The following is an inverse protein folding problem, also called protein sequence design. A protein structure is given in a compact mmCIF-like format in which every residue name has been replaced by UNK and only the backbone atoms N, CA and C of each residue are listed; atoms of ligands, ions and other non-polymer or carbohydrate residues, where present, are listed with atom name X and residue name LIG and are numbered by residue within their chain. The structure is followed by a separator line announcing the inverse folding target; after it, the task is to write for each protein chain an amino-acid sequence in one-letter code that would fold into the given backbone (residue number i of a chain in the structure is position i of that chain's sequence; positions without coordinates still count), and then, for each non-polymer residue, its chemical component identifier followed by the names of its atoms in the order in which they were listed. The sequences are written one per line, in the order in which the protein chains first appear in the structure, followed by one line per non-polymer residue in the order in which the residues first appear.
data_IF_033752532299
#
_entry.id   IF_033752532299
#
_cell.length_a   1.000
_cell.length_b   1.000
_cell.length_c   1.000
_cell.angle_alpha   90.00
_cell.angle_beta   90.00
_cell.angle_gamma   90.00
#
_symmetry.space_group_name_H-M   'P 1'
#
loop_
_entity.id
_entity.type
_entity.pdbx_description
1 polymer ?
#
# COMPACT_ATOMS: atom_id res chain seq x y z
N UNK A 1 -24.52 7.39 9.98
CA UNK A 1 -23.12 9.11 9.63
C UNK A 1 -23.65 8.95 7.95
N UNK A 2 -22.04 8.06 7.84
CA UNK A 2 -22.29 7.82 6.47
C UNK A 2 -23.22 8.29 5.04
N UNK A 3 -24.35 7.43 5.56
CA UNK A 3 -25.23 7.50 4.46
C UNK A 3 -26.04 8.77 3.76
N UNK A 4 -26.33 9.74 5.09
CA UNK A 4 -26.71 10.71 5.44
C UNK A 4 -25.98 12.22 4.67
N UNK A 5 -24.65 11.90 4.32
CA UNK A 5 -23.47 12.41 3.74
C UNK A 5 -23.38 12.14 2.62
N UNK A 6 -23.52 11.17 2.14
CA UNK A 6 -23.87 10.37 0.82
C UNK A 6 -24.67 10.79 0.57
N UNK A 7 -25.88 10.91 0.64
CA UNK A 7 -27.37 11.04 -0.05
C UNK A 7 -27.40 13.09 -0.42
N UNK A 8 -26.91 13.47 0.82
CA UNK A 8 -26.57 14.75 0.88
C UNK A 8 -26.15 15.30 -0.77
N UNK A 9 -24.39 14.41 -0.86
CA UNK A 9 -24.08 15.30 -1.79
C UNK A 9 -24.28 14.60 -3.20
N UNK A 10 -25.32 13.31 -3.04
CA UNK A 10 -25.58 13.00 -4.28
C UNK A 10 -26.88 14.10 -4.86
N UNK A 11 -27.44 14.42 -3.67
CA UNK A 11 -28.79 15.67 -3.69
C UNK A 11 -28.00 16.71 -4.49
N UNK A 12 -26.95 17.06 -4.15
CA UNK A 12 -26.35 18.22 -4.87
C UNK A 12 -26.20 17.68 -6.13
N UNK A 13 -25.14 16.80 -6.16
CA UNK A 13 -24.68 16.56 -7.47
C UNK A 13 -25.49 16.72 -8.76
N UNK A 14 -26.88 15.67 -8.37
CA UNK A 14 -27.65 15.44 -8.85
C UNK A 14 -28.54 17.32 -9.50
N UNK A 15 -28.37 18.12 -8.78
CA UNK A 15 -29.42 19.34 -8.93
C UNK A 15 -30.98 19.05 -7.84
N UNK A 16 -30.73 17.89 -7.14
CA UNK A 16 -32.04 17.49 -6.38
C UNK A 16 -32.41 18.72 -5.54
N UNK A 17 -30.84 19.26 -4.42
CA UNK A 17 -30.77 19.46 -2.95
C UNK A 17 -31.90 21.05 -2.90
N UNK A 18 -32.95 21.30 -3.68
CA UNK A 18 -33.37 22.67 -3.37
C UNK A 18 -33.09 23.47 -3.55
N UNK A 19 -31.63 23.97 -3.92
CA UNK A 19 -31.26 25.30 -3.43
C UNK A 19 -29.51 24.94 -2.92
N UNK A 20 -29.41 23.87 -2.21
CA UNK A 20 -28.38 23.70 -1.79
C UNK A 20 -27.35 23.56 -2.65
N UNK A 21 -26.13 23.68 -1.94
CA UNK A 21 -25.05 23.58 -3.04
C UNK A 21 -23.69 22.59 -2.11
N UNK A 22 -21.90 22.65 -2.53
CA UNK A 22 -21.06 21.97 -1.94
C UNK A 22 -21.05 23.17 -0.19
N UNK A 23 -21.39 23.72 0.21
CA UNK A 23 -21.65 24.31 1.14
C UNK A 23 -22.82 23.81 2.50
N UNK A 24 -22.97 23.11 1.70
CA UNK A 24 -24.38 22.29 2.95
C UNK A 24 -23.79 21.07 3.06
N UNK A 25 -22.87 20.39 2.16
CA UNK A 25 -22.07 19.52 2.45
C UNK A 25 -20.59 19.64 3.49
N UNK A 26 -19.99 20.59 3.85
CA UNK A 26 -19.18 21.25 4.34
C UNK A 26 -20.07 21.06 5.50
N UNK A 27 -21.34 22.17 5.70
CA UNK A 27 -21.45 22.37 7.28
C UNK A 27 -22.22 20.48 7.98
N UNK A 28 -22.32 19.79 6.88
CA UNK A 28 -22.95 18.73 7.45
C UNK A 28 -21.27 17.65 7.29
N UNK A 29 -20.33 17.91 7.01
CA UNK A 29 -19.26 17.21 7.68
C UNK A 29 -18.60 18.09 8.83
N UNK A 30 -19.05 19.06 9.20
CA UNK A 30 -18.57 20.27 10.57
C UNK A 30 -19.58 19.52 11.31
N UNK A 31 -20.44 18.76 11.41
CA UNK A 31 -20.92 18.08 12.53
C UNK A 31 -20.88 16.70 13.03
N UNK A 32 -20.63 16.07 11.74
CA UNK A 32 -20.99 14.65 11.59
C UNK A 32 -19.13 13.95 12.20
N UNK A 33 -18.13 14.60 11.74
CA UNK A 33 -16.91 14.26 11.85
C UNK A 33 -16.63 14.52 13.51
N UNK A 34 -16.38 15.92 13.95
CA UNK A 34 -16.29 15.91 15.14
C UNK A 34 -16.91 14.94 16.42
N UNK A 35 -17.84 14.84 16.10
CA UNK A 35 -19.56 13.51 16.57
C UNK A 35 -18.91 12.58 16.78
N UNK A 36 -18.47 12.13 15.44
CA UNK A 36 -18.02 10.47 15.32
C UNK A 36 -16.68 10.76 16.16
N UNK A 37 -15.87 11.36 15.57
CA UNK A 37 -14.37 11.34 16.69
C UNK A 37 -14.41 11.30 18.20
N UNK A 38 -15.69 12.18 18.76
CA UNK A 38 -15.45 12.07 20.21
C UNK A 38 -16.35 11.28 20.56
N UNK A 39 -17.29 10.25 19.95
CA UNK A 39 -17.50 9.25 19.85
C UNK A 39 -16.51 7.81 20.23
N UNK A 40 -15.86 7.89 19.07
CA UNK A 40 -14.61 6.77 18.98
C UNK A 40 -13.75 6.62 20.06
N UNK A 41 -13.21 8.38 20.64
CA UNK A 41 -12.90 8.26 22.19
C UNK A 41 -13.20 7.97 23.58
N UNK A 42 -14.68 7.18 23.38
CA UNK A 42 -15.41 7.22 24.52
C UNK A 42 -15.68 5.71 23.95
N UNK A 43 -15.40 4.88 23.04
CA UNK A 43 -15.82 3.70 22.84
C UNK A 43 -14.95 2.51 23.73
N UNK A 44 -15.26 1.71 24.57
CA UNK A 44 -14.49 0.47 25.40
C UNK A 44 -14.40 -0.31 24.12
N UNK A 45 -15.12 -0.81 23.54
CA UNK A 45 -15.43 -2.15 22.55
C UNK A 45 -14.50 -2.17 21.04
N UNK A 46 -13.98 -3.06 20.78
CA UNK A 46 -12.62 -3.21 20.18
C UNK A 46 -13.39 -3.32 18.65
N UNK A 47 -15.01 -4.08 18.49
CA UNK A 47 -15.16 -4.62 17.17
C UNK A 47 -16.14 -3.01 16.69
N UNK A 48 -16.90 -2.42 17.66
CA UNK A 48 -17.29 -1.20 17.70
C UNK A 48 -16.51 -0.18 17.72
N UNK A 49 -15.37 0.06 18.09
CA UNK A 49 -14.67 0.72 17.56
C UNK A 49 -13.89 0.87 16.01
N UNK A 50 -13.99 -0.36 15.89
CA UNK A 50 -13.58 -1.01 14.24
C UNK A 50 -14.17 0.19 12.96
N UNK A 51 -15.74 -0.43 13.62
CA UNK A 51 -16.75 0.24 12.83
C UNK A 51 -16.86 1.65 13.07
N UNK A 52 -16.66 1.78 13.80
CA UNK A 52 -16.56 3.60 13.77
C UNK A 52 -15.52 4.33 13.26
N UNK A 53 -14.43 3.65 13.27
CA UNK A 53 -13.07 3.86 12.30
C UNK A 53 -13.66 3.86 10.79
N UNK A 54 -14.40 2.74 10.39
CA UNK A 54 -14.92 2.62 9.02
C UNK A 54 -16.10 3.59 8.51
N UNK A 55 -16.84 4.23 9.40
CA UNK A 55 -17.87 5.09 9.38
C UNK A 55 -17.58 6.41 9.13
N UNK A 56 -16.22 6.69 9.88
CA UNK A 56 -15.16 7.79 9.59
C UNK A 56 -14.46 7.53 8.39
N UNK A 57 -13.73 6.40 7.99
CA UNK A 57 -12.92 6.80 7.10
C UNK A 57 -14.29 7.08 5.73
N UNK A 58 -15.08 6.30 5.69
CA UNK A 58 -16.63 6.73 4.62
C UNK A 58 -16.72 8.56 4.34
N UNK A 59 -16.93 8.82 6.00
CA UNK A 59 -17.30 10.39 6.25
C UNK A 59 -16.39 11.14 5.35
N UNK A 60 -14.90 10.75 5.58
CA UNK A 60 -13.58 11.29 5.10
C UNK A 60 -13.88 11.22 3.40
N UNK A 61 -13.83 10.25 2.87
CA UNK A 61 -14.10 9.85 1.23
C UNK A 61 -14.95 10.85 0.99
N UNK A 62 -16.09 11.17 1.27
CA UNK A 62 -17.49 11.68 1.18
C UNK A 62 -16.78 13.14 1.40
N UNK A 63 -16.83 13.34 2.38
CA UNK A 63 -16.22 14.94 1.89
C UNK A 63 -14.77 15.32 1.93
N UNK A 64 -13.69 14.74 1.48
CA UNK A 64 -13.25 15.42 0.76
C UNK A 64 -12.16 16.49 1.43
N UNK A 65 -11.85 17.37 0.53
CA UNK A 65 -11.23 18.47 0.92
C UNK A 65 -11.89 19.52 1.38
N UNK A 66 -13.50 19.00 1.88
CA UNK A 66 -14.43 20.14 3.08
C UNK A 66 -14.09 19.77 4.36
N UNK A 67 -13.61 18.60 4.93
CA UNK A 67 -12.20 18.97 5.91
C UNK A 67 -11.76 19.86 6.20
N UNK A 68 -11.69 20.81 7.34
CA UNK A 68 -10.55 21.50 7.46
C UNK A 68 -9.37 21.14 8.64
N UNK A 69 -8.33 21.88 8.48
CA UNK A 69 -7.09 21.49 9.05
C UNK A 69 -7.23 21.26 11.04
N UNK A 70 -8.65 21.70 11.49
CA UNK A 70 -8.50 21.32 12.85
C UNK A 70 -9.23 20.28 13.01
N UNK A 71 -10.06 19.81 12.02
CA UNK A 71 -10.71 18.32 12.11
C UNK A 71 -10.06 17.29 11.47
N UNK A 72 -8.89 17.81 10.80
CA UNK A 72 -8.01 16.49 10.18
C UNK A 72 -6.88 16.51 11.61
N UNK A 73 -6.14 17.58 12.19
CA UNK A 73 -5.97 17.54 13.32
C UNK A 73 -6.14 16.46 14.47
N UNK A 74 -7.71 16.80 14.68
CA UNK A 74 -8.30 15.84 15.77
C UNK A 74 -8.38 14.44 15.19
N UNK A 75 -8.90 13.70 14.09
CA UNK A 75 -8.79 12.53 13.54
C UNK A 75 -7.51 12.09 14.22
N UNK A 76 -6.16 13.05 13.55
CA UNK A 76 -4.43 12.43 13.91
C UNK A 76 -4.71 12.11 14.83
N UNK A 77 -5.26 12.69 15.70
CA UNK A 77 -4.80 12.69 17.59
C UNK A 77 -6.33 11.40 17.40
N UNK A 78 -6.70 11.72 17.29
CA UNK A 78 -7.45 10.20 17.51
C UNK A 78 -6.78 9.23 17.07
N UNK A 79 -6.15 8.98 16.16
CA UNK A 79 -5.63 7.70 15.24
C UNK A 79 -4.54 7.54 16.74
N UNK A 80 -3.68 8.04 16.61
CA UNK A 80 -2.48 8.36 17.81
C UNK A 80 -3.19 7.62 19.13
N UNK A 81 -4.33 8.05 19.68
CA UNK A 81 -4.29 7.15 20.56
C UNK A 81 -5.27 5.81 20.44
N UNK A 82 -6.14 5.43 19.69
CA UNK A 82 -6.57 3.94 18.75
C UNK A 82 -5.30 3.19 18.65
N UNK A 83 -4.07 3.73 17.68
CA UNK A 83 -2.71 2.88 17.58
C UNK A 83 -1.90 2.92 19.40
N UNK A 84 -2.08 3.86 20.17
CA UNK A 84 -1.75 3.70 21.80
C UNK A 84 -2.13 2.34 22.09
N UNK A 85 -3.42 2.50 22.70
CA UNK A 85 -4.09 1.74 22.66
C UNK A 85 -4.26 0.15 22.60
N UNK A 86 -4.06 0.28 21.24
CA UNK A 86 -4.27 -1.42 20.27
C UNK A 86 -2.85 -1.78 21.00
N UNK A 87 -1.83 -0.96 21.11
CA UNK A 87 -0.29 -1.70 21.53
C UNK A 87 -0.20 -1.79 22.68
N UNK A 88 -1.47 -1.46 23.74
CA UNK A 88 -1.14 -1.96 24.96
C UNK A 88 -1.75 -3.40 25.06
N UNK A 89 -2.75 -3.50 24.53
CA UNK A 89 -3.44 -4.25 23.93
C UNK A 89 -2.97 -5.31 24.14
N UNK A 90 -2.21 -5.70 23.17
CA UNK A 90 -1.09 -6.59 22.55
C UNK A 90 -0.25 -6.82 23.26
N UNK A 91 0.20 -5.97 24.02
CA UNK A 91 1.25 -6.37 25.25
C UNK A 91 0.55 -6.98 26.26
N UNK A 92 -0.73 -7.18 26.69
CA UNK A 92 -1.55 -7.58 27.58
C UNK A 92 -1.87 -9.06 27.27
N UNK A 93 -2.07 -8.89 26.15
CA UNK A 93 -2.99 -10.33 25.28
C UNK A 93 -1.01 -11.20 25.94
N UNK A 94 -0.02 -10.50 25.01
CA UNK A 94 1.26 -11.24 24.94
C UNK A 94 1.72 -12.13 26.59
N UNK A 95 1.37 -11.36 27.74
CA UNK A 95 1.58 -11.67 28.54
C UNK A 95 0.64 -12.91 29.27
N UNK A 96 -0.88 -12.49 28.72
CA UNK A 96 -1.63 -13.58 29.50
C UNK A 96 -1.63 -15.08 28.47
N UNK A 97 -0.70 -15.03 27.47
CA UNK A 97 -0.58 -15.70 26.74
C UNK A 97 0.93 -16.95 27.30
N UNK A 98 1.32 -16.15 28.66
CA UNK A 98 2.60 -16.69 29.25
C UNK A 98 2.14 -17.45 30.56
N UNK A 99 1.00 -17.43 31.02
CA UNK A 99 0.30 -17.67 32.01
C UNK A 99 0.46 -18.90 32.28
N UNK A 100 1.10 -19.40 33.46
CA UNK A 100 1.06 -21.09 33.85
C UNK A 100 -0.29 -21.92 33.57
N UNK A 101 -1.39 -21.44 33.55
CA UNK A 101 -2.98 -22.02 33.59
C UNK A 101 -3.48 -21.65 32.20
N UNK A 102 -2.53 -21.20 30.96
CA UNK A 102 -2.83 -21.07 29.46
C UNK A 102 -3.51 -22.16 29.47
N UNK A 103 -4.84 -22.43 28.80
CA UNK A 103 -5.57 -23.53 28.49
C UNK A 103 -6.14 -23.01 27.09
N UNK A 104 -6.94 -23.97 26.50
CA UNK A 104 -6.99 -24.24 24.82
C UNK A 104 -8.32 -22.83 24.69
N UNK A 105 -9.24 -22.41 25.93
CA UNK A 105 -10.04 -21.48 25.97
C UNK A 105 -9.43 -20.35 26.02
N UNK A 106 -8.37 -20.04 26.71
CA UNK A 106 -7.71 -18.55 27.04
C UNK A 106 -7.26 -18.45 24.82
N UNK A 107 -6.17 -19.48 24.73
CA UNK A 107 -6.22 -19.06 23.31
C UNK A 107 -6.64 -19.21 22.56
N UNK A 108 -8.26 -19.32 22.00
CA UNK A 108 -9.23 -18.97 21.45
C UNK A 108 -9.70 -17.30 21.55
N UNK A 109 -9.99 -17.18 22.84
CA UNK A 109 -10.53 -15.90 23.52
C UNK A 109 -9.14 -14.79 22.54
N UNK A 110 -7.79 -15.24 22.86
CA UNK A 110 -6.96 -14.15 22.56
C UNK A 110 -6.92 -14.15 21.01
N UNK A 111 -7.62 -15.41 20.12
CA UNK A 111 -7.42 -15.43 18.74
C UNK A 111 -8.44 -14.37 18.49
N UNK A 112 -9.71 -14.54 18.82
CA UNK A 112 -10.73 -13.82 18.82
C UNK A 112 -10.08 -12.29 18.72
N UNK A 113 -9.36 -11.88 19.79
CA UNK A 113 -9.20 -10.56 20.25
C UNK A 113 -8.39 -9.91 19.23
N UNK A 114 -7.23 -10.85 19.07
CA UNK A 114 -6.73 -10.32 17.83
C UNK A 114 -7.36 -10.47 16.14
N UNK A 115 -8.03 -11.05 15.70
CA UNK A 115 -8.82 -10.99 14.65
C UNK A 115 -9.98 -9.40 14.76
N UNK A 116 -10.27 -8.87 16.17
CA UNK A 116 -10.59 -7.66 16.30
C UNK A 116 -9.32 -6.67 16.07
N UNK A 117 -8.45 -6.74 16.77
CA UNK A 117 -7.33 -6.03 16.32
C UNK A 117 -6.61 -5.47 14.82
N UNK A 118 -7.09 -6.47 14.60
CA UNK A 118 -6.56 -6.27 13.22
C UNK A 118 -7.61 -5.89 12.19
N UNK A 119 -8.99 -5.55 12.31
CA UNK A 119 -10.07 -4.72 11.76
C UNK A 119 -9.65 -3.65 12.47
N UNK A 120 -9.07 -3.28 13.73
CA UNK A 120 -8.83 -1.71 13.86
C UNK A 120 -8.09 -1.25 12.96
N UNK A 121 -6.84 -1.88 12.98
CA UNK A 121 -5.25 -1.81 11.97
C UNK A 121 -5.71 -1.51 10.50
N UNK A 122 -6.72 -2.04 10.01
CA UNK A 122 -6.96 -1.98 8.26
C UNK A 122 -7.94 -0.92 8.27
N UNK A 123 -8.60 -0.43 9.35
CA UNK A 123 -9.55 0.87 9.39
C UNK A 123 -8.53 1.75 9.57
N UNK A 124 -7.37 1.97 10.41
CA UNK A 124 -6.46 3.13 11.01
C UNK A 124 -5.67 3.24 9.13
N UNK A 125 -5.53 2.10 8.65
CA UNK A 125 -4.47 2.29 7.33
C UNK A 125 -5.26 2.62 6.28
N UNK A 126 -6.94 2.34 6.27
CA UNK A 126 -7.36 2.96 5.21
C UNK A 126 -7.62 4.42 5.40
N UNK A 127 -8.34 4.83 6.62
CA UNK A 127 -8.27 6.55 7.24
C UNK A 127 -7.09 7.03 6.62
N UNK A 128 -6.01 7.10 7.04
CA UNK A 128 -4.38 7.28 6.81
C UNK A 128 -4.23 6.96 4.77
N UNK A 129 -4.86 6.65 4.19
CA UNK A 129 -4.79 6.18 2.81
C UNK A 129 -5.35 7.05 2.72
N UNK A 130 -6.87 7.34 3.10
CA UNK A 130 -7.74 8.72 2.66
C UNK A 130 -7.34 10.02 2.83
N UNK A 131 -6.27 9.78 4.41
CA UNK A 131 -6.25 11.47 4.50
C UNK A 131 -4.76 12.00 3.48
N UNK A 132 -3.93 10.94 3.40
CA UNK A 132 -2.57 11.01 2.59
C UNK A 132 -3.08 11.68 0.85
N UNK A 133 -4.25 10.49 0.70
CA UNK A 133 -4.55 10.77 -1.09
C UNK A 133 -5.19 12.20 -1.08
N UNK A 134 -6.20 12.55 -0.03
CA UNK A 134 -6.94 14.05 0.14
C UNK A 134 -6.00 15.33 -0.44
N UNK A 135 -5.41 15.11 0.87
CA UNK A 135 -4.19 16.14 1.51
C UNK A 135 -3.13 16.31 0.95
N UNK A 136 -2.55 15.22 0.54
CA UNK A 136 -1.43 15.15 -0.15
C UNK A 136 0.08 15.69 0.49
N UNK A 137 0.67 16.62 -0.10
CA UNK A 137 1.57 17.25 0.80
C UNK A 137 1.18 18.01 1.68
N UNK A 138 -0.10 18.43 1.82
CA UNK A 138 -0.28 19.49 3.39
C UNK A 138 -0.36 18.38 4.14
N UNK A 139 -0.60 17.19 4.24
CA UNK A 139 -0.80 16.16 4.97
C UNK A 139 0.49 15.86 5.71
N UNK A 140 1.98 16.55 4.73
CA UNK A 140 3.20 15.72 5.24
C UNK A 140 3.51 15.75 7.00
N UNK A 141 2.86 16.85 7.46
CA UNK A 141 3.47 17.81 8.76
C UNK A 141 3.06 16.68 9.53
N UNK A 142 1.74 16.31 9.77
CA UNK A 142 0.98 15.47 10.81
C UNK A 142 1.11 13.87 10.18
N UNK A 143 2.21 13.46 8.93
CA UNK A 143 2.41 12.26 9.18
C UNK A 143 3.45 12.05 9.51
N UNK A 144 4.62 12.89 9.73
CA UNK A 144 6.31 13.12 10.28
C UNK A 144 5.68 12.92 11.48
N UNK A 145 4.36 13.50 12.26
CA UNK A 145 4.25 13.27 13.79
C UNK A 145 3.87 12.15 13.84
N UNK A 146 3.04 10.96 12.88
CA UNK A 146 2.36 9.92 12.59
C UNK A 146 3.73 8.94 13.21
N UNK A 147 4.73 8.98 11.90
CA UNK A 147 5.92 8.06 11.77
C UNK A 147 6.24 7.30 12.84
N UNK A 148 6.53 7.56 14.04
CA UNK A 148 7.15 7.17 15.17
C UNK A 148 5.73 5.99 15.65
N UNK A 149 4.27 5.76 15.79
CA UNK A 149 3.45 5.42 15.54
C UNK A 149 3.19 4.47 14.80
N UNK A 150 4.00 4.29 13.87
CA UNK A 150 3.62 3.64 12.54
C UNK A 150 4.06 2.04 12.73
N UNK A 151 5.23 2.20 13.27
CA UNK A 151 6.35 1.38 13.02
C UNK A 151 5.71 -0.19 13.51
N UNK A 152 5.13 0.11 14.63
CA UNK A 152 4.22 -0.85 15.24
C UNK A 152 3.05 -1.73 14.07
N UNK A 153 2.44 -1.05 13.37
CA UNK A 153 1.95 -1.62 12.60
C UNK A 153 2.45 -2.02 11.45
N UNK A 154 3.90 -2.04 10.86
CA UNK A 154 4.47 -2.88 9.80
C UNK A 154 4.63 -4.30 10.72
N UNK A 155 3.05 -4.93 10.92
CA UNK A 155 3.16 -6.43 11.09
C UNK A 155 3.36 -7.27 9.83
N UNK A 156 4.40 -6.76 8.61
CA UNK A 156 5.03 -7.58 7.83
C UNK A 156 5.14 -9.25 7.97
N UNK A 157 5.30 -9.43 8.77
CA UNK A 157 5.60 -10.71 9.85
C UNK A 157 4.77 -11.09 10.79
N UNK A 158 3.95 -11.24 10.35
CA UNK A 158 2.44 -11.45 11.33
C UNK A 158 2.08 -13.00 10.38
N UNK A 159 1.44 -13.97 10.89
CA UNK A 159 1.07 -15.42 10.63
C UNK A 159 -0.46 -15.05 9.69
N UNK A 160 -0.87 -14.43 9.60
CA UNK A 160 -2.11 -13.58 8.65
C UNK A 160 -2.06 -12.83 7.53
N UNK A 161 -2.01 -13.71 6.40
CA UNK A 161 -1.44 -12.70 5.12
C UNK A 161 -2.80 -11.39 5.03
N UNK A 162 -3.74 -11.54 5.39
CA UNK A 162 -4.45 -10.45 5.57
C UNK A 162 -3.63 -8.96 5.94
N UNK A 163 -3.61 -9.53 7.60
CA UNK A 163 -2.46 -7.98 8.50
C UNK A 163 -1.04 -7.99 7.30
N UNK A 164 -0.48 -8.92 6.75
CA UNK A 164 0.54 -8.85 5.92
C UNK A 164 0.43 -7.64 4.69
N UNK A 165 -1.05 -7.70 4.21
CA UNK A 165 -1.26 -7.50 3.08
C UNK A 165 -1.39 -5.98 3.15
N UNK A 166 -2.28 -5.86 4.11
CA UNK A 166 -2.54 -4.01 4.24
C UNK A 166 -1.31 -3.26 5.03
N UNK A 167 -0.47 -4.06 6.04
CA UNK A 167 0.47 -3.31 6.12
C UNK A 167 1.68 -3.00 4.98
N UNK A 168 1.85 -4.05 3.95
CA UNK A 168 2.91 -3.76 3.01
C UNK A 168 1.86 -2.88 1.69
N UNK A 169 0.78 -2.92 2.11
CA UNK A 169 -0.04 -1.58 1.22
C UNK A 169 0.30 -0.70 1.81
N UNK A 170 -0.23 0.06 3.22
CA UNK A 170 0.01 0.96 3.67
C UNK A 170 0.98 1.63 3.61
N UNK A 171 2.32 0.75 3.19
CA UNK A 171 3.74 0.64 3.16
C UNK A 171 4.13 1.61 1.98
N UNK A 172 3.38 1.30 0.84
CA UNK A 172 3.21 1.87 -0.76
C UNK A 172 2.62 2.95 -0.45
N UNK A 173 1.64 3.27 0.02
CA UNK A 173 0.96 4.28 0.21
C UNK A 173 1.85 5.50 0.68
N UNK A 174 2.39 5.05 1.78
CA UNK A 174 3.10 6.06 2.57
C UNK A 174 4.37 6.34 1.70
N UNK A 175 5.02 5.44 0.73
CA UNK A 175 6.56 5.35 -0.26
C UNK A 175 5.95 6.05 -1.25
N UNK A 176 4.71 6.44 -1.95
CA UNK A 176 4.17 7.15 -2.95
C UNK A 176 3.93 8.35 -2.53
N UNK A 177 3.21 8.78 -1.40
CA UNK A 177 2.64 10.40 -0.75
C UNK A 177 3.45 10.85 0.35
N UNK A 178 3.91 10.06 1.03
CA UNK A 178 4.97 10.37 2.26
C UNK A 178 6.21 11.11 2.31
N UNK A 179 6.48 11.55 0.84
CA UNK A 179 7.49 12.97 0.62
C UNK A 179 8.22 12.86 1.18
N UNK A 180 9.46 13.71 1.70
CA UNK A 180 10.80 13.26 2.31
C UNK A 180 10.86 12.73 3.72
N UNK A 181 9.26 12.19 4.40
CA UNK A 181 9.30 11.81 5.88
C UNK A 181 9.29 10.82 6.04
N UNK A 182 9.15 10.05 4.79
CA UNK A 182 9.28 8.32 3.79
C UNK A 182 10.88 8.41 3.54
N UNK A 183 11.62 8.98 3.29
CA UNK A 183 13.29 8.86 3.20
C UNK A 183 13.90 8.28 4.79
N UNK A 184 13.62 8.85 5.60
CA UNK A 184 14.41 7.84 7.27
C UNK A 184 13.98 6.82 7.34
N UNK A 185 12.72 5.93 6.48
CA UNK A 185 11.49 5.10 6.95
C UNK A 185 12.47 3.93 5.85
N UNK A 186 12.82 4.24 4.91
CA UNK A 186 13.43 3.81 3.49
C UNK A 186 13.69 2.23 3.79
N UNK A 187 14.90 2.15 4.73
CA UNK A 187 15.67 1.21 4.84
C UNK A 187 14.65 0.58 5.99
N UNK A 188 14.17 0.63 6.25
CA UNK A 188 13.04 -0.42 7.69
C UNK A 188 12.01 -0.67 6.72
N UNK A 189 11.78 -0.04 5.51
CA UNK A 189 10.21 -0.36 4.57
C UNK A 189 10.87 -1.76 3.72
N UNK A 190 12.10 -1.53 3.21
CA UNK A 190 12.88 -2.77 2.51
C UNK A 190 12.76 -3.82 3.05
N UNK A 191 13.49 -4.07 4.37
CA UNK A 191 14.17 -5.01 5.06
C UNK A 191 12.36 -5.37 5.51
N UNK A 192 11.37 -4.91 5.61
CA UNK A 192 9.50 -5.25 6.13
C UNK A 192 9.12 -5.58 4.86
N UNK A 193 9.50 -5.30 3.53
CA UNK A 193 8.99 -5.57 2.71
C UNK A 193 9.41 -7.33 2.16
N UNK A 194 10.70 -7.15 2.27
CA UNK A 194 11.65 -8.04 1.95
C UNK A 194 10.96 -9.51 2.61
N UNK A 195 10.58 -9.21 4.16
CA UNK A 195 10.13 -11.02 4.60
C UNK A 195 8.77 -11.43 3.85
N UNK A 196 7.86 -10.13 3.81
CA UNK A 196 6.59 -10.80 3.04
C UNK A 196 6.93 -11.35 1.54
N UNK A 197 7.79 -10.91 0.90
CA UNK A 197 8.47 -11.11 -0.50
C UNK A 197 9.14 -12.92 -0.69
N UNK A 198 10.09 -12.78 0.51
CA UNK A 198 10.76 -13.92 0.66
C UNK A 198 10.52 -15.02 1.34
N UNK A 199 8.74 -14.91 2.13
CA UNK A 199 7.74 -15.83 2.53
C UNK A 199 8.19 -17.61 1.65
N UNK A 200 8.50 -18.24 2.76
CA UNK A 200 8.38 -19.41 1.70
C UNK A 200 7.12 -19.93 0.95
N UNK A 201 5.33 -19.31 1.57
CA UNK A 201 4.74 -19.86 0.65
C UNK A 201 4.32 -18.18 -0.04
N UNK A 202 4.98 -17.43 -0.21
CA UNK A 202 4.35 -16.14 -0.72
C UNK A 202 3.73 -16.08 -1.72
N UNK A 203 3.68 -17.31 -2.39
CA UNK A 203 3.00 -17.46 -4.46
C UNK A 203 2.04 -18.59 -3.88
N UNK A 204 1.44 -18.93 -3.08
CA UNK A 204 0.56 -19.83 -2.64
C UNK A 204 -0.74 -18.65 -2.84
N UNK A 205 -1.85 -19.02 -2.96
CA UNK A 205 -3.45 -18.58 -2.89
C UNK A 205 -3.36 -17.47 -1.92
N UNK A 206 -3.72 -17.87 -0.79
CA UNK A 206 -3.63 -17.88 0.01
C UNK A 206 -3.07 -16.17 0.70
N UNK A 207 -1.42 -15.98 0.03
CA UNK A 207 -0.81 -15.06 0.00
C UNK A 207 -0.27 -14.15 -0.55
N UNK A 208 -0.81 -14.55 -2.30
CA UNK A 208 -0.55 -14.31 -3.25
C UNK A 208 -0.44 -12.47 -3.68
N UNK A 209 -1.57 -11.72 -2.59
CA UNK A 209 -2.36 -10.93 -2.52
C UNK A 209 -1.26 -9.81 -2.05
N UNK A 210 -0.70 -10.36 -0.45
CA UNK A 210 0.41 -10.14 0.00
C UNK A 210 1.65 -9.88 -0.42
N UNK A 211 2.02 -10.69 -1.36
CA UNK A 211 3.10 -10.82 -2.11
C UNK A 211 2.76 -9.49 -3.31
N UNK A 212 1.69 -9.37 -3.79
CA UNK A 212 1.92 -8.44 -5.21
C UNK A 212 1.35 -7.10 -4.37
N UNK A 213 1.19 -6.74 -3.61
CA UNK A 213 1.41 -5.82 -2.77
C UNK A 213 2.76 -5.43 -2.13
N UNK A 214 3.49 -5.95 -1.62
CA UNK A 214 4.52 -5.86 -0.96
C UNK A 214 5.38 -5.88 -2.17
N UNK A 215 5.11 -6.61 -3.56
CA UNK A 215 6.11 -6.14 -4.46
C UNK A 215 5.60 -4.90 -5.21
N UNK A 216 4.52 -4.26 -5.27
CA UNK A 216 3.82 -3.07 -5.68
C UNK A 216 4.52 -2.05 -4.85
N UNK A 217 4.15 -1.95 -3.81
CA UNK A 217 4.91 -1.07 -2.53
C UNK A 217 6.29 -0.69 -2.85
N UNK A 218 7.26 -2.12 -2.95
CA UNK A 218 8.39 -1.66 -3.28
C UNK A 218 9.12 -0.84 -4.36
N UNK A 219 8.04 -1.53 -5.69
CA UNK A 219 8.36 -0.50 -7.10
C UNK A 219 7.93 1.18 -6.54
N UNK A 220 6.89 1.40 -5.69
CA UNK A 220 6.58 2.76 -5.27
C UNK A 220 7.86 3.61 -4.52
N UNK A 221 8.36 2.55 -3.43
CA UNK A 221 9.65 2.48 -2.74
C UNK A 221 10.86 3.45 -4.26
N UNK A 222 11.28 2.79 -5.17
CA UNK A 222 11.94 2.68 -6.03
C UNK A 222 11.85 4.08 -6.96
N UNK A 223 10.21 3.65 -7.42
CA UNK A 223 9.84 5.29 -8.25
C UNK A 223 10.12 6.66 -7.27
N UNK A 224 9.51 6.80 -5.91
CA UNK A 224 9.57 8.18 -5.22
C UNK A 224 10.96 8.30 -4.75
N UNK A 225 11.59 7.35 -4.56
CA UNK A 225 12.66 7.42 -3.37
C UNK A 225 13.89 6.85 -3.38
N UNK A 226 14.39 6.93 -4.75
CA UNK A 226 15.56 6.12 -5.48
C UNK A 226 17.08 6.63 -5.02
N UNK A 227 17.11 8.12 -4.35
CA UNK A 227 18.11 8.50 -3.86
C UNK A 227 18.44 8.33 -2.54
N UNK A 228 17.44 7.41 -1.64
CA UNK A 228 17.16 7.02 -0.67
C UNK A 228 17.91 5.43 -0.38
N UNK A 229 18.01 4.65 -1.42
CA UNK A 229 18.37 3.62 -1.64
C UNK A 229 19.40 3.26 -2.17
N UNK A 230 20.03 2.51 -1.24
CA UNK A 230 21.62 1.81 -1.36
C UNK A 230 21.62 0.58 -2.24
N UNK A 231 22.41 0.93 -3.45
CA UNK A 231 22.52 -0.07 -4.11
C UNK A 231 22.50 -2.05 -3.61
N UNK A 232 23.37 -1.86 -2.70
CA UNK A 232 23.34 -3.13 -1.57
C UNK A 232 22.18 -3.46 -1.10
N UNK A 233 21.05 -2.39 -0.78
CA UNK A 233 20.17 -3.30 -0.21
C UNK A 233 18.83 -3.33 -1.32
N UNK A 234 18.99 -2.93 -2.73
CA UNK A 234 18.43 -4.06 -3.75
C UNK A 234 18.74 -5.10 -3.86
N UNK A 235 18.43 -5.85 -3.37
CA UNK A 235 18.54 -8.03 -3.75
C UNK A 235 18.26 -8.07 -5.12
N UNK A 236 19.07 -8.44 -5.50
CA UNK A 236 18.71 -9.06 -7.07
C UNK A 236 17.55 -9.53 -7.53
N UNK A 237 17.10 -10.45 -6.40
CA UNK A 237 15.65 -10.67 -6.61
C UNK A 237 14.53 -9.68 -6.79
N UNK A 238 14.60 -8.48 -5.71
CA UNK A 238 13.87 -7.47 -5.93
C UNK A 238 14.14 -6.27 -6.94
N UNK A 239 14.68 -6.57 -7.71
CA UNK A 239 15.26 -5.65 -8.97
C UNK A 239 14.33 -6.47 -9.57
N UNK A 240 13.89 -7.48 -10.14
CA UNK A 240 13.61 -8.37 -11.42
C UNK A 240 12.15 -7.80 -11.56
N UNK A 241 11.30 -7.72 -10.29
CA UNK A 241 9.92 -6.89 -10.36
C UNK A 241 9.61 -5.52 -10.41
N UNK A 242 10.69 -4.89 -10.25
CA UNK A 242 10.61 -3.56 -10.80
C UNK A 242 10.57 -2.85 -12.11
N UNK A 243 11.29 -4.38 -12.78
CA UNK A 243 11.22 -4.06 -14.27
C UNK A 243 9.89 -3.64 -14.75
N UNK A 244 8.61 -4.70 -14.64
CA UNK A 244 7.19 -4.98 -15.04
C UNK A 244 6.90 -3.41 -14.74
N UNK A 245 6.74 -2.40 -14.11
CA UNK A 245 6.53 -1.30 -14.22
C UNK A 245 7.51 -0.04 -14.94
N UNK A 246 8.39 -0.23 -15.68
CA UNK A 246 8.83 0.37 -16.48
C UNK A 246 10.08 1.34 -16.09
N UNK A 247 10.74 1.17 -15.36
CA UNK A 247 11.92 2.61 -15.08
C UNK A 247 12.83 1.90 -16.04
N UNK A 248 13.30 2.94 -16.23
CA UNK A 248 14.29 2.88 -17.93
C UNK A 248 15.77 2.86 -17.85
N UNK A 249 15.82 2.80 -16.64
CA UNK A 249 17.59 2.95 -16.63
C UNK A 249 18.63 1.64 -16.59
N UNK A 250 19.59 1.85 -17.68
CA UNK A 250 20.48 1.06 -17.92
C UNK A 250 21.43 0.74 -16.62
N UNK A 251 21.24 0.98 -15.76
CA UNK A 251 21.89 0.49 -14.29
C UNK A 251 20.49 -1.02 -14.04
N UNK A 252 19.56 -1.00 -14.29
CA UNK A 252 18.66 -2.07 -13.93
C UNK A 252 19.13 -3.18 -14.76
N UNK A 253 20.04 -3.57 -15.74
CA UNK A 253 20.98 -4.51 -16.65
C UNK A 253 21.57 -5.19 -15.55
N UNK A 254 22.20 -4.87 -14.09
CA UNK A 254 23.05 -4.77 -13.60
C UNK A 254 24.73 -5.08 -13.90
N UNK A 255 25.43 -5.81 -13.46
CA UNK A 255 26.94 -5.76 -13.94
C UNK A 255 27.45 -6.67 -15.23
N UNK A 256 27.79 -6.24 -16.50
CA UNK A 256 27.49 -6.91 -17.19
C UNK A 256 26.01 -7.44 -18.21
N UNK A 257 25.22 -6.65 -17.63
CA UNK A 257 23.35 -7.39 -18.46
C UNK A 257 23.53 -8.10 -17.58
N UNK A 258 23.87 -8.58 -16.66
CA UNK A 258 23.50 -10.27 -16.11
C UNK A 258 21.82 -10.08 -15.77
N UNK A 259 21.26 -9.29 -15.29
CA UNK A 259 19.52 -9.33 -15.08
C UNK A 259 18.55 -9.08 -16.84
N UNK A 260 19.27 -8.67 -17.75
CA UNK A 260 18.56 -8.64 -18.77
C UNK A 260 18.21 -9.83 -19.67
N UNK A 261 18.52 -11.16 -19.26
CA UNK A 261 17.60 -11.88 -20.01
C UNK A 261 16.26 -12.69 -18.78
N UNK A 262 16.68 -12.36 -18.05
CA UNK A 262 14.99 -12.20 -17.03
C UNK A 262 14.01 -10.83 -16.90
N UNK A 263 14.90 -9.84 -17.24
CA UNK A 263 14.10 -8.70 -17.66
C UNK A 263 13.55 -8.66 -19.06
N UNK A 264 13.70 -9.60 -19.78
CA UNK A 264 13.12 -9.36 -21.69
C UNK A 264 12.37 -10.71 -21.18
N UNK A 265 12.44 -12.09 -20.24
CA UNK A 265 11.54 -12.82 -19.97
C UNK A 265 10.26 -12.28 -19.38
N UNK A 266 9.99 -11.49 -18.23
CA UNK A 266 9.50 -10.46 -17.52
C UNK A 266 8.60 -9.74 -18.70
N UNK A 267 8.90 -8.99 -19.42
CA UNK A 267 8.46 -8.12 -20.65
C UNK A 267 7.52 -9.44 -21.54
N UNK A 268 8.49 -10.36 -21.79
CA UNK A 268 7.90 -11.09 -22.75
C UNK A 268 6.35 -11.70 -21.73
N UNK A 269 6.21 -12.38 -20.93
CA UNK A 269 5.44 -12.95 -20.31
C UNK A 269 3.84 -11.31 -20.11
N UNK A 270 4.01 -10.48 -19.83
CA UNK A 270 3.73 -8.99 -20.09
C UNK A 270 2.74 -8.91 -21.18
N UNK A 271 4.23 -8.85 -22.39
CA UNK A 271 3.18 -8.56 -23.87
C UNK A 271 2.76 -9.90 -24.39
N UNK A 272 2.68 -10.44 -24.27
CA UNK A 272 2.20 -11.90 -24.68
C UNK A 272 0.93 -12.11 -23.81
N UNK A 273 0.59 -11.93 -22.80
CA UNK A 273 -0.48 -12.19 -21.85
C UNK A 273 -1.52 -11.25 -22.48
N UNK A 274 -2.85 -11.66 -21.52
CA UNK A 274 -4.12 -10.63 -21.99
C UNK A 274 -4.16 -9.67 -20.81
N UNK A 275 -4.31 -8.75 -20.42
CA UNK A 275 -4.89 -7.93 -19.56
C UNK A 275 -3.87 -8.04 -18.17
N UNK A 276 -2.78 -7.88 -18.43
CA UNK A 276 -1.91 -7.86 -18.08
C UNK A 276 -1.14 -6.26 -17.09
N UNK A 277 -1.33 -5.08 -18.17
CA UNK A 277 -1.07 -4.04 -18.09
C UNK A 277 -1.48 -2.87 -18.93
N UNK A 278 -1.74 -2.03 -18.31
CA UNK A 278 -2.46 -1.00 -19.28
C UNK A 278 -1.91 -0.36 -20.52
N UNK A 279 -2.25 -0.05 -21.57
CA UNK A 279 -1.77 0.06 -22.95
C UNK A 279 -1.02 0.79 -22.67
N UNK A 280 -0.21 1.97 -22.13
CA UNK A 280 0.22 2.82 -21.94
C UNK A 280 1.34 2.08 -21.38
N UNK A 281 1.49 1.18 -20.27
CA UNK A 281 2.93 0.48 -19.52
C UNK A 281 3.50 -0.64 -20.86
N UNK A 282 2.32 -0.97 -21.80
CA UNK A 282 2.84 -1.98 -22.52
C UNK A 282 3.25 -1.10 -24.08
N UNK A 283 3.13 0.28 -23.82
CA UNK A 283 4.22 1.35 -25.07
C UNK A 283 5.27 1.15 -23.99
N UNK A 284 5.39 1.60 -23.72
CA UNK A 284 6.83 2.23 -22.34
C UNK A 284 7.46 0.56 -22.23
N UNK A 285 7.38 -0.61 -22.49
CA UNK A 285 8.21 -1.47 -22.10
C UNK A 285 8.49 -2.08 -23.96
N UNK A 286 7.69 -1.97 -24.86
CA UNK A 286 8.30 -2.24 -26.21
C UNK A 286 8.87 -0.85 -26.81
N UNK A 287 8.78 0.30 -25.89
CA UNK A 287 10.05 1.49 -26.89
C UNK A 287 11.11 0.86 -25.79
N UNK A 288 11.17 0.71 -24.61
CA UNK A 288 12.67 0.07 -23.81
C UNK A 288 13.19 -1.33 -24.88
N UNK A 289 12.38 -2.19 -24.85
CA UNK A 289 13.32 -3.03 -25.59
C UNK A 289 13.58 -2.59 -27.24
N UNK A 290 13.20 -1.36 -27.56
CA UNK A 290 13.57 -1.04 -28.68
C UNK A 290 14.65 -0.34 -28.49
N UNK A 291 14.69 0.82 -27.51
CA UNK A 291 15.96 1.19 -27.09
C UNK A 291 17.31 0.30 -27.06
N UNK A 292 16.85 -1.38 -25.87
CA UNK A 292 17.98 -2.30 -26.00
C UNK A 292 18.58 -3.15 -27.08
N UNK A 293 17.68 -3.08 -28.30
CA UNK A 293 17.86 -3.46 -29.39
C UNK A 293 18.87 -2.86 -30.10
N UNK A 294 18.69 -1.18 -29.87
CA UNK A 294 19.63 -0.36 -30.49
C UNK A 294 20.80 -0.05 -29.58
N UNK A 295 21.08 -0.07 -28.10
CA UNK A 295 22.32 0.39 -27.44
C UNK A 295 22.91 -1.15 -27.11
N UNK A 296 22.62 -2.44 -27.10
CA UNK A 296 23.00 -3.87 -26.58
C UNK A 296 23.71 -4.06 -28.22
N UNK A 297 24.71 -4.89 -27.86
CA UNK A 297 25.29 -5.31 -29.12
C UNK A 297 24.49 -6.77 -29.44
N UNK A 298 24.46 -6.84 -31.09
CA UNK A 298 23.35 -7.53 -31.34
C UNK A 298 23.16 -9.11 -30.84
N UNK A 299 24.48 -9.49 -30.77
CA UNK A 299 24.56 -10.83 -30.16
C UNK A 299 24.07 -10.87 -28.43
N UNK A 300 24.21 -9.79 -28.01
CA UNK A 300 23.77 -9.93 -26.41
C UNK A 300 21.96 -10.11 -26.16
N UNK A 301 21.65 -9.62 -27.21
CA UNK A 301 19.77 -8.72 -27.13
C UNK A 301 19.50 -10.89 -27.75
N UNK A 302 20.16 -11.16 -28.82
CA UNK A 302 19.69 -12.61 -29.68
C UNK A 302 19.65 -13.80 -28.51
N UNK A 303 21.09 -13.40 -27.77
CA UNK A 303 21.50 -14.52 -27.09
C UNK A 303 20.38 -14.48 -25.53
N UNK A 304 19.62 -13.47 -25.32
CA UNK A 304 19.02 -13.11 -24.35
C UNK A 304 17.00 -13.98 -25.05
N UNK A 305 16.59 -13.01 -26.04
CA UNK A 305 15.36 -13.72 -26.36
C UNK A 305 15.43 -15.49 -27.05
N UNK A 306 17.08 -15.90 -27.06
CA UNK A 306 16.82 -17.35 -27.13
C UNK A 306 16.44 -17.99 -26.09
N UNK A 307 16.55 -17.81 -25.06
CA UNK A 307 16.03 -18.49 -23.80
C UNK A 307 14.86 -18.15 -23.48
N UNK A 308 13.82 -17.52 -24.44
CA UNK A 308 12.31 -17.30 -24.23
C UNK A 308 11.39 -18.49 -24.88
N UNK A 309 10.37 -18.95 -24.19
CA UNK A 309 9.39 -19.84 -25.12
C UNK A 309 9.44 -19.49 -26.72
N UNK A 310 9.21 -20.24 -27.48
CA UNK A 310 9.25 -20.14 -29.02
C UNK A 310 8.01 -19.00 -29.55
N UNK A 311 6.65 -19.13 -28.46
CA UNK A 311 5.61 -18.55 -28.81
C UNK A 311 5.88 -17.14 -28.28
N UNK A 312 6.74 -16.58 -27.46
CA UNK A 312 7.47 -15.27 -26.37
C UNK A 312 8.17 -14.68 -27.95
N UNK A 313 9.49 -15.57 -28.27
CA UNK A 313 10.40 -15.16 -29.16
C UNK A 313 9.78 -14.26 -30.38
N UNK A 314 8.54 -14.90 -31.18
CA UNK A 314 8.41 -14.88 -32.32
C UNK A 314 6.74 -13.50 -31.84
N UNK A 315 6.48 -12.94 -30.76
CA UNK A 315 5.31 -11.91 -30.40
C UNK A 315 6.77 -10.89 -30.54
N UNK A 316 7.53 -11.46 -29.39
CA UNK A 316 8.58 -10.00 -29.24
C UNK A 316 9.73 -9.80 -30.26
N UNK A 317 9.80 -10.58 -31.49
CA UNK A 317 10.51 -10.24 -32.87
C UNK A 317 9.33 -9.42 -33.45
N UNK A 318 8.34 -9.72 -33.78
CA UNK A 318 7.48 -9.05 -34.42
C UNK A 318 7.43 -7.63 -34.13
N UNK A 319 7.17 -7.71 -32.65
CA UNK A 319 6.72 -6.14 -31.78
C UNK A 319 8.12 -5.46 -31.74
N UNK A 320 9.90 -6.07 -32.47
CA UNK A 320 10.88 -5.11 -32.47
C UNK A 320 10.64 -4.39 -33.63
N UNK A 321 10.16 -5.43 -34.50
CA UNK A 321 10.19 -5.31 -36.34
C UNK A 321 9.34 -4.36 -36.52
N UNK A 322 8.27 -3.76 -35.99
CA UNK A 322 7.39 -2.64 -36.22
C UNK A 322 7.83 -1.59 -35.86
#
# INVERSE_FOLDING_TARGET
MPELLRSAKLAVEKGLAQGRNESYIKQLSDYIIPALVEALHKEPDTEICASMLDALNECLQISGTFVDENQVRSIVDEIKLVITASSSRKRERAERAKVEDFDAEESELIKEENEQEEDVFDQVGEILGTLIKTFKASFLPLFEELSSYLTPMWACNDENSDVRQAAVYGLGVCAEFGGSVFKSLVREALSRLNVVIRHPNAKQADNVMAYDNAVSALGKICQFHRDSIDSAQLTEKLWLHLVGKGLSDMELLGPNNQYLPKIVSVFAEVLCGKDLATEQTLSRMVNLLRHLQQTLPPATLASTLSLLHPQQQLALQSILSS
#
